data_IF_022815712148
#
_entry.id   IF_022815712148
#
_cell.length_a   1.000
_cell.length_b   1.000
_cell.length_c   1.000
_cell.angle_alpha   90.00
_cell.angle_beta   90.00
_cell.angle_gamma   90.00
#
_symmetry.space_group_name_H-M   'P 1'
#
loop_
_entity.id
_entity.type
_entity.pdbx_description
1 polymer ?
#
# COMPACT_ATOMS: atom_id res chain seq x y z
N UNK A 1 24.59 56.49 -11.17
CA UNK A 1 23.85 56.00 -11.71
C UNK A 1 22.46 55.17 -12.06
N UNK A 2 21.45 55.96 -11.57
CA UNK A 2 20.10 56.62 -12.23
C UNK A 2 19.60 55.66 -12.37
N UNK A 3 18.14 55.41 -12.27
CA UNK A 3 16.91 56.55 -11.77
C UNK A 3 15.76 55.15 -11.68
N UNK A 4 15.13 55.43 -9.77
CA UNK A 4 13.83 56.24 -9.72
C UNK A 4 12.45 54.91 -10.11
N UNK A 5 11.75 54.97 -9.06
CA UNK A 5 10.64 54.47 -9.24
C UNK A 5 9.45 55.03 -9.83
N UNK A 6 7.74 54.61 -9.49
CA UNK A 6 7.20 53.76 -9.06
C UNK A 6 6.14 53.03 -9.61
N UNK A 7 5.32 52.19 -8.84
CA UNK A 7 3.63 52.89 -8.95
C UNK A 7 2.55 51.35 -8.64
N UNK A 8 1.67 51.66 -8.20
CA UNK A 8 0.38 50.96 -7.92
C UNK A 8 -0.24 50.21 -9.36
N UNK A 9 -0.88 49.39 -9.19
CA UNK A 9 -2.41 49.10 -9.82
C UNK A 9 -2.78 48.04 -9.17
N UNK A 10 -4.24 47.88 -9.05
CA UNK A 10 -5.21 46.72 -8.72
C UNK A 10 -5.64 45.77 -9.86
N UNK A 11 -6.16 45.25 -9.99
CA UNK A 11 -7.59 44.15 -10.30
C UNK A 11 -6.93 42.94 -10.80
N UNK A 12 -7.74 41.87 -10.69
CA UNK A 12 -8.05 40.52 -11.51
C UNK A 12 -7.36 40.63 -12.67
N UNK A 13 -6.66 39.45 -12.81
CA UNK A 13 -7.99 38.16 -13.98
C UNK A 13 -6.55 36.44 -13.66
N UNK A 14 -7.24 35.48 -13.00
CA UNK A 14 -7.06 34.25 -13.43
C UNK A 14 -6.22 34.03 -14.71
N UNK A 15 -4.96 34.33 -14.77
CA UNK A 15 -3.98 34.01 -16.13
C UNK A 15 -3.68 32.16 -16.70
N UNK A 16 -4.70 32.43 -17.77
CA UNK A 16 -4.75 30.51 -18.32
C UNK A 16 -3.29 30.35 -18.84
N UNK A 17 -3.38 28.99 -18.48
CA UNK A 17 -1.84 28.49 -19.33
C UNK A 17 -2.05 28.61 -20.52
N UNK A 18 -0.61 28.59 -20.99
CA UNK A 18 0.11 28.68 -22.27
C UNK A 18 0.14 27.62 -23.05
N UNK A 19 -0.73 26.74 -23.67
CA UNK A 19 -0.44 25.98 -24.76
C UNK A 19 -0.52 26.22 -25.93
N UNK A 20 0.56 27.06 -26.62
CA UNK A 20 0.43 27.15 -28.12
C UNK A 20 1.46 26.48 -28.53
N UNK A 21 0.79 25.31 -29.69
CA UNK A 21 1.63 24.91 -30.36
C UNK A 21 2.26 23.53 -30.75
N UNK A 22 1.66 22.62 -30.62
CA UNK A 22 2.05 21.11 -31.48
C UNK A 22 0.66 19.84 -31.23
N UNK A 23 0.17 20.41 -32.06
CA UNK A 23 -1.38 19.51 -32.93
C UNK A 23 -0.49 18.04 -32.71
N UNK A 24 -0.77 17.30 -31.59
CA UNK A 24 -0.20 15.64 -31.38
C UNK A 24 -1.69 15.42 -32.14
N UNK A 25 -1.02 14.21 -33.09
CA UNK A 25 -2.06 13.11 -34.39
C UNK A 25 -2.87 12.53 -33.34
N UNK A 26 -3.32 12.44 -31.91
CA UNK A 26 -3.67 11.23 -31.89
C UNK A 26 -5.18 12.15 -30.74
N UNK A 27 -5.26 13.12 -30.92
CA UNK A 27 -6.51 13.77 -30.27
C UNK A 27 -8.06 12.99 -31.18
N UNK A 28 -8.02 11.79 -31.53
CA UNK A 28 -9.79 11.18 -31.71
C UNK A 28 -10.23 11.56 -30.58
N UNK A 29 -11.05 12.51 -30.86
CA UNK A 29 -12.42 12.92 -29.70
C UNK A 29 -12.94 12.19 -29.54
N UNK A 30 -13.06 11.17 -28.28
CA UNK A 30 -14.08 10.48 -27.63
C UNK A 30 -15.26 11.61 -27.32
N UNK A 31 -16.28 11.48 -28.06
CA UNK A 31 -17.28 12.12 -28.13
C UNK A 31 -17.72 11.45 -26.82
N UNK A 32 -17.79 12.02 -26.05
CA UNK A 32 -19.04 13.01 -24.68
C UNK A 32 -20.16 12.51 -25.06
N UNK A 33 -21.00 11.29 -24.41
CA UNK A 33 -22.31 11.04 -24.83
C UNK A 33 -23.53 12.23 -24.41
N UNK A 34 -23.92 12.56 -25.18
CA UNK A 34 -24.67 13.83 -25.28
C UNK A 34 -25.87 14.00 -23.77
N UNK A 35 -26.03 13.29 -23.00
CA UNK A 35 -26.38 12.86 -21.79
C UNK A 35 -25.67 11.93 -20.79
N UNK A 36 -25.37 12.86 -19.82
CA UNK A 36 -24.83 12.55 -18.79
C UNK A 36 -25.64 12.38 -17.33
N UNK A 37 -25.85 11.24 -16.65
CA UNK A 37 -26.44 11.24 -15.56
C UNK A 37 -25.62 11.28 -14.10
N UNK A 38 -26.16 11.92 -13.02
CA UNK A 38 -25.46 12.25 -12.18
C UNK A 38 -25.18 11.09 -11.34
N UNK A 39 -23.77 10.75 -10.75
CA UNK A 39 -23.55 9.51 -9.41
C UNK A 39 -24.27 10.05 -8.57
N UNK A 40 -25.36 8.69 -8.34
CA UNK A 40 -26.02 8.76 -7.30
C UNK A 40 -25.34 8.78 -6.12
N UNK A 41 -26.39 9.26 -5.01
CA UNK A 41 -25.49 9.28 -3.99
C UNK A 41 -27.04 9.13 -2.48
N UNK A 42 -26.43 8.74 -0.98
CA UNK A 42 -27.43 9.00 -0.05
C UNK A 42 -27.73 10.15 0.40
N UNK A 43 -28.83 10.69 0.94
CA UNK A 43 -29.15 11.68 1.38
C UNK A 43 -27.53 12.65 2.41
N UNK A 44 -27.20 13.45 2.44
CA UNK A 44 -26.24 13.73 2.84
C UNK A 44 -26.46 15.13 4.09
N UNK A 45 -25.75 15.07 5.12
CA UNK A 45 -25.48 16.33 5.96
C UNK A 45 -24.84 17.60 6.04
N UNK A 46 -25.58 18.62 6.26
CA UNK A 46 -24.75 20.00 5.89
C UNK A 46 -23.28 19.75 6.59
N UNK A 47 -22.34 20.33 6.11
CA UNK A 47 -20.80 20.28 6.50
C UNK A 47 -20.11 18.91 6.33
N UNK A 48 -21.13 17.58 7.28
CA UNK A 48 -20.24 16.84 7.27
C UNK A 48 -20.51 15.51 6.19
N UNK A 49 -21.34 15.56 5.38
CA UNK A 49 -21.71 14.70 4.85
C UNK A 49 -21.93 13.47 4.78
N UNK A 50 -21.95 12.20 4.65
CA UNK A 50 -22.53 10.68 5.41
C UNK A 50 -21.52 10.47 5.97
N UNK A 51 -20.88 11.18 6.71
CA UNK A 51 -20.10 10.59 8.05
C UNK A 51 -21.06 10.04 9.29
N UNK A 52 -22.12 10.04 9.39
CA UNK A 52 -22.62 9.38 10.36
C UNK A 52 -23.53 8.72 9.53
N UNK A 53 -23.57 8.23 8.22
CA UNK A 53 -24.02 7.14 7.97
C UNK A 53 -23.20 6.00 7.58
N UNK A 54 -21.72 5.91 8.17
CA UNK A 54 -20.82 4.91 8.27
C UNK A 54 -20.48 4.85 9.43
N UNK A 55 -20.42 3.43 10.55
CA UNK A 55 -19.87 3.24 11.37
C UNK A 55 -18.33 2.57 11.46
N UNK A 56 -17.76 3.62 12.01
CA UNK A 56 -16.55 3.26 12.12
C UNK A 56 -15.97 1.57 12.65
N UNK A 57 -16.80 1.15 13.22
CA UNK A 57 -16.41 -0.15 13.96
C UNK A 57 -16.48 -1.22 12.72
N UNK A 58 -17.32 -1.23 11.73
CA UNK A 58 -18.14 -1.69 10.54
C UNK A 58 -17.26 -1.51 9.65
N UNK A 59 -16.39 -1.05 9.00
CA UNK A 59 -15.48 -0.19 8.60
C UNK A 59 -16.22 -0.20 6.80
N UNK A 60 -15.24 -1.29 6.18
CA UNK A 60 -16.28 -2.13 4.32
C UNK A 60 -17.55 -2.27 4.44
N UNK A 61 -17.87 -2.80 5.48
CA UNK A 61 -19.41 -3.30 5.82
C UNK A 61 -20.44 -2.65 5.75
N UNK A 62 -20.47 -1.67 5.83
CA UNK A 62 -21.53 -0.43 5.89
C UNK A 62 -21.45 0.84 4.49
N UNK A 63 -19.99 0.50 3.75
CA UNK A 63 -20.11 0.73 2.61
C UNK A 63 -21.04 -0.72 1.49
N UNK A 64 -20.88 -1.99 2.13
CA UNK A 64 -21.33 -2.83 0.99
C UNK A 64 -22.83 -2.39 1.33
N UNK A 65 -23.77 -2.33 2.45
CA UNK A 65 -24.80 -2.67 2.86
C UNK A 65 -25.15 -1.39 2.19
N UNK A 66 -24.76 0.09 1.92
CA UNK A 66 -25.58 1.19 0.84
C UNK A 66 -25.04 0.89 -0.39
N UNK A 67 -24.49 -0.15 -0.96
CA UNK A 67 -24.61 -0.49 -2.10
C UNK A 67 -25.62 -1.68 -2.69
N UNK A 68 -25.96 -2.92 -1.38
CA UNK A 68 -26.88 -3.39 -1.66
C UNK A 68 -28.19 -2.75 -2.01
N UNK A 69 -28.66 -1.05 -1.99
CA UNK A 69 -29.87 -0.74 -2.21
C UNK A 69 -29.94 -0.74 -3.81
N UNK A 70 -31.00 -1.01 -4.25
CA UNK A 70 -31.33 -1.16 -6.02
C UNK A 70 -30.81 0.49 -6.57
N UNK A 71 -30.48 1.52 -6.31
CA UNK A 71 -30.72 2.49 -6.65
C UNK A 71 -28.74 3.04 -6.61
N UNK A 72 -28.26 2.49 -5.80
CA UNK A 72 -26.77 2.10 -5.35
C UNK A 72 -26.16 1.09 -6.15
N UNK A 73 -26.58 0.39 -6.58
CA UNK A 73 -25.54 -0.70 -6.87
C UNK A 73 -24.56 -0.97 -8.04
N UNK A 74 -24.83 -0.23 -8.99
CA UNK A 74 -23.50 0.20 -9.49
C UNK A 74 -22.67 1.15 -9.65
N UNK A 75 -22.86 2.92 -9.02
CA UNK A 75 -21.70 3.36 -8.49
C UNK A 75 -22.82 4.36 -7.82
N UNK A 76 -21.86 4.68 -6.54
CA UNK A 76 -22.74 5.84 -5.57
C UNK A 76 -21.44 6.79 -4.94
N UNK A 77 -21.37 8.05 -4.66
CA UNK A 77 -20.51 8.82 -3.77
C UNK A 77 -21.47 9.08 -2.90
N UNK A 78 -20.46 8.94 -1.60
CA UNK A 78 -20.45 9.44 -0.91
C UNK A 78 -19.46 10.62 -0.84
N UNK A 79 -20.34 11.18 0.47
CA UNK A 79 -18.89 12.42 0.73
C UNK A 79 -18.92 12.67 2.38
N UNK A 80 -17.47 12.63 2.90
CA UNK A 80 -17.47 12.87 4.50
C UNK A 80 -16.04 13.93 4.38
N UNK A 81 -16.71 15.15 5.39
CA UNK A 81 -15.80 15.83 5.76
C UNK A 81 -15.21 16.79 4.59
N UNK A 82 -16.24 17.05 3.36
CA UNK A 82 -15.87 17.41 2.21
C UNK A 82 -15.19 17.11 1.02
N UNK A 83 -14.86 15.67 1.46
CA UNK A 83 -13.77 14.73 0.30
C UNK A 83 -15.04 13.82 -0.17
N UNK A 84 -15.12 13.77 -1.44
CA UNK A 84 -16.27 13.07 -2.65
C UNK A 84 -15.08 11.19 -2.87
N UNK A 85 -16.43 10.30 -2.74
CA UNK A 85 -15.68 9.21 -2.68
C UNK A 85 -16.77 8.51 -3.36
N UNK A 86 -16.01 7.89 -5.19
CA UNK A 86 -17.20 7.02 -6.01
C UNK A 86 -17.14 5.42 -5.56
N UNK A 87 -17.66 5.15 -4.96
CA UNK A 87 -18.06 3.50 -4.62
C UNK A 87 -18.46 2.82 -6.16
N UNK A 88 -17.72 2.10 -6.65
CA UNK A 88 -18.66 0.85 -7.93
C UNK A 88 -18.61 -0.33 -7.06
N UNK A 89 -19.64 -0.67 -7.25
CA UNK A 89 -20.63 -1.89 -6.86
C UNK A 89 -20.88 -3.10 -7.98
N UNK A 90 -20.86 -3.14 -9.19
CA UNK A 90 -20.80 -3.25 -9.84
C UNK A 90 -19.73 -4.22 -10.81
N UNK A 91 -19.85 -5.26 -11.57
CA UNK A 91 -18.92 -5.72 -12.42
C UNK A 91 -18.75 -4.83 -13.52
N UNK A 92 -20.08 -4.61 -14.42
CA UNK A 92 -20.04 -3.23 -14.93
C UNK A 92 -19.11 -1.90 -15.08
N UNK A 93 -19.04 -1.43 -13.57
CA UNK A 93 -18.16 -0.54 -13.55
C UNK A 93 -16.95 -0.91 -12.96
N UNK A 94 -16.34 -1.99 -12.75
CA UNK A 94 -15.16 -2.74 -12.05
C UNK A 94 -14.49 -2.96 -13.17
N UNK A 95 -14.56 -3.17 -14.50
CA UNK A 95 -14.21 -3.77 -16.07
C UNK A 95 -14.17 -2.19 -16.49
N UNK A 96 -14.76 -0.97 -16.31
CA UNK A 96 -14.54 0.03 -16.82
C UNK A 96 -13.65 0.96 -15.83
N UNK A 97 -13.25 0.26 -14.95
CA UNK A 97 -12.40 1.31 -14.11
C UNK A 97 -11.10 0.70 -13.70
N UNK A 98 -10.90 -0.24 -14.54
CA UNK A 98 -9.79 -1.49 -14.65
C UNK A 98 -8.83 -1.40 -15.98
N UNK A 99 -9.84 -0.18 -17.11
CA UNK A 99 -9.00 0.18 -18.20
C UNK A 99 -7.62 0.82 -18.02
N UNK A 100 -6.67 0.27 -17.60
CA UNK A 100 -5.73 1.32 -17.64
C UNK A 100 -4.81 2.41 -18.94
N UNK A 101 -5.71 2.27 -19.89
CA UNK A 101 -5.79 3.94 -20.82
C UNK A 101 -6.78 4.99 -20.30
N UNK A 102 -7.67 4.66 -19.44
CA UNK A 102 -8.21 5.92 -18.94
C UNK A 102 -8.19 6.02 -17.00
N UNK A 103 -7.86 5.22 -16.45
CA UNK A 103 -7.56 5.29 -15.21
C UNK A 103 -6.42 4.70 -15.07
N UNK A 104 -5.83 5.32 -13.75
CA UNK A 104 -4.74 5.14 -13.03
C UNK A 104 -4.72 4.69 -11.30
N UNK A 105 -3.88 4.18 -10.77
CA UNK A 105 -3.85 3.57 -9.05
C UNK A 105 -3.90 5.05 -8.74
N UNK A 106 -4.93 5.41 -7.50
CA UNK A 106 -4.81 6.68 -6.73
C UNK A 106 -4.27 6.08 -5.31
N UNK A 107 -2.75 6.61 -4.45
CA UNK A 107 -2.54 6.78 -3.94
C UNK A 107 -3.30 8.05 -2.97
N UNK A 108 -4.86 7.36 -2.38
CA UNK A 108 -5.43 8.34 -1.51
C UNK A 108 -4.16 8.26 -0.15
N UNK A 109 -4.84 9.30 0.79
CA UNK A 109 -4.72 9.58 1.85
C UNK A 109 -3.62 8.14 2.96
N UNK A 110 -4.55 7.43 3.41
CA UNK A 110 -3.63 5.92 3.93
C UNK A 110 -2.66 5.24 3.13
N UNK A 111 -3.03 5.28 1.88
CA UNK A 111 -1.55 4.98 0.99
C UNK A 111 -0.25 6.08 1.07
N UNK A 112 -0.64 7.93 1.13
CA UNK A 112 0.58 7.94 1.31
C UNK A 112 1.27 8.06 2.45
N UNK A 113 0.66 8.12 3.83
CA UNK A 113 1.14 7.73 4.90
C UNK A 113 1.71 6.30 5.11
N UNK A 114 1.02 5.13 4.32
CA UNK A 114 2.24 4.26 4.41
C UNK A 114 3.94 4.68 3.50
N UNK A 115 3.75 5.42 2.91
CA UNK A 115 4.89 5.62 2.20
C UNK A 115 5.89 6.17 3.57
N UNK A 116 5.67 6.66 4.76
CA UNK A 116 6.51 6.79 5.69
C UNK A 116 7.18 5.54 6.32
N UNK A 117 6.94 4.50 5.99
CA UNK A 117 7.60 3.35 6.35
C UNK A 117 7.41 2.42 4.90
N UNK A 118 6.99 2.49 3.46
CA UNK A 118 7.19 1.53 2.21
C UNK A 118 7.98 2.46 1.33
N UNK A 119 7.64 3.93 1.96
CA UNK A 119 8.70 4.44 0.48
C UNK A 119 8.46 4.78 -0.39
N UNK A 120 9.04 4.44 -1.59
CA UNK A 120 8.83 3.73 -2.97
C UNK A 120 8.59 2.19 -3.44
N UNK A 121 8.27 1.54 -2.28
CA UNK A 121 8.14 0.53 -2.36
C UNK A 121 7.00 -0.59 -3.70
N UNK A 122 6.97 -1.36 -4.17
CA UNK A 122 5.75 -1.34 -5.13
C UNK A 122 4.77 -1.49 -4.74
N UNK A 123 4.08 -0.88 -3.27
CA UNK A 123 3.16 -1.22 -2.98
C UNK A 123 2.39 0.51 -2.86
N UNK A 124 3.21 1.25 -2.41
CA UNK A 124 2.66 2.82 -2.04
C UNK A 124 3.90 3.51 -3.31
N UNK A 125 4.86 3.11 -4.47
CA UNK A 125 4.89 4.11 -5.33
C UNK A 125 3.88 4.28 -5.96
N UNK A 126 4.35 5.72 -6.35
CA UNK A 126 3.43 6.44 -7.21
C UNK A 126 3.88 6.10 -9.10
N UNK A 127 3.19 5.95 -9.92
CA UNK A 127 2.53 5.54 -11.20
C UNK A 127 4.06 6.87 -12.19
N UNK A 128 4.11 7.78 -11.24
CA UNK A 128 5.97 8.36 -12.46
C UNK A 128 6.54 8.06 -11.74
N UNK A 129 7.31 7.50 -11.15
CA UNK A 129 8.00 6.69 -10.44
C UNK A 129 9.03 6.09 -10.56
N UNK A 130 10.34 6.10 -11.17
CA UNK A 130 11.10 4.89 -11.85
C UNK A 130 11.66 4.03 -10.98
N UNK A 131 11.58 4.45 -10.02
CA UNK A 131 11.72 2.78 -9.23
C UNK A 131 10.83 1.71 -9.02
N UNK A 132 8.85 2.21 -9.38
CA UNK A 132 7.93 1.31 -9.42
C UNK A 132 8.60 0.32 -10.59
N UNK A 133 9.07 1.17 -11.85
CA UNK A 133 9.60 0.47 -12.85
C UNK A 133 10.32 -0.33 -12.89
N UNK A 134 11.49 -0.03 -11.94
CA UNK A 134 12.46 -1.12 -11.95
C UNK A 134 12.48 -1.96 -11.17
N UNK A 135 11.72 -1.94 -9.81
CA UNK A 135 11.70 -3.46 -9.14
C UNK A 135 10.28 -3.93 -9.64
N UNK A 136 9.32 -3.34 -10.20
CA UNK A 136 8.47 -4.48 -11.13
C UNK A 136 9.02 -5.43 -12.25
N UNK A 137 9.80 -5.19 -13.01
CA UNK A 137 10.47 -5.89 -13.87
C UNK A 137 11.42 -7.11 -13.25
N UNK A 138 12.08 -6.33 -11.97
CA UNK A 138 13.19 -7.11 -11.23
C UNK A 138 12.30 -8.59 -10.59
N UNK A 139 11.54 -7.75 -10.16
CA UNK A 139 10.83 -8.73 -8.68
C UNK A 139 9.54 -9.52 -9.62
N UNK A 140 8.56 -9.76 -10.59
CA UNK A 140 7.48 -10.08 -11.37
C UNK A 140 7.94 -12.00 -11.44
N UNK A 141 9.13 -11.73 -11.98
CA UNK A 141 9.75 -13.36 -12.46
C UNK A 141 10.13 -13.90 -10.89
N UNK A 142 10.02 -13.83 -9.84
CA UNK A 142 9.78 -14.07 -8.74
C UNK A 142 8.58 -15.18 -8.56
N UNK A 143 7.70 -13.99 -8.75
CA UNK A 143 6.23 -14.11 -8.71
C UNK A 143 5.72 -15.48 -9.56
N UNK A 144 6.25 -16.01 -10.86
CA UNK A 144 5.90 -16.86 -11.84
C UNK A 144 5.42 -18.08 -10.94
N UNK A 145 4.34 -19.06 -11.87
CA UNK A 145 4.57 -20.71 -11.53
C UNK A 145 5.49 -21.57 -11.05
N UNK A 146 6.47 -21.28 -11.83
CA UNK A 146 7.77 -21.91 -12.01
C UNK A 146 8.39 -21.75 -10.11
N UNK A 147 8.13 -20.32 -9.87
CA UNK A 147 9.07 -19.86 -8.72
C UNK A 147 8.28 -20.03 -7.59
N UNK A 148 6.90 -20.06 -7.98
CA UNK A 148 5.90 -20.40 -6.82
C UNK A 148 6.15 -21.80 -6.47
N UNK A 149 6.08 -22.98 -7.62
CA UNK A 149 6.53 -24.23 -6.94
C UNK A 149 7.64 -25.14 -6.68
N UNK A 150 9.04 -23.58 -6.64
CA UNK A 150 10.27 -23.73 -5.96
C UNK A 150 9.97 -23.49 -4.19
N UNK A 151 9.15 -22.50 -4.19
CA UNK A 151 8.91 -22.42 -3.16
C UNK A 151 7.66 -23.62 -2.02
N UNK A 152 7.27 -24.23 -2.57
CA UNK A 152 6.42 -25.30 -1.95
C UNK A 152 6.95 -26.01 -1.36
N UNK A 153 8.55 -26.69 -1.05
CA UNK A 153 8.89 -27.15 0.35
C UNK A 153 8.71 -26.45 1.44
N UNK A 154 9.15 -25.20 1.42
CA UNK A 154 9.16 -24.41 2.50
C UNK A 154 8.08 -23.84 3.00
N UNK A 155 6.75 -23.73 2.07
CA UNK A 155 6.03 -23.44 3.08
C UNK A 155 5.08 -24.37 3.40
N UNK A 156 5.44 -26.02 3.09
CA UNK A 156 4.94 -26.97 4.16
C UNK A 156 5.83 -27.62 4.87
N UNK A 157 7.39 -26.59 4.66
CA UNK A 157 7.64 -26.55 6.08
C UNK A 157 7.51 -25.70 7.52
N UNK A 158 7.31 -24.75 6.81
CA UNK A 158 6.33 -23.70 7.66
C UNK A 158 5.28 -24.45 8.10
N UNK A 159 4.24 -24.84 7.75
CA UNK A 159 2.93 -25.09 7.97
C UNK A 159 3.23 -26.94 9.00
N UNK A 160 4.20 -27.46 8.38
CA UNK A 160 4.56 -28.64 9.52
C UNK A 160 4.83 -28.41 11.20
N UNK A 161 5.62 -27.02 10.75
CA UNK A 161 6.18 -26.59 12.63
C UNK A 161 4.82 -26.27 13.16
N UNK A 162 4.02 -25.22 12.45
CA UNK A 162 2.22 -24.96 13.17
C UNK A 162 1.87 -26.30 13.39
N UNK A 163 1.88 -26.98 12.88
CA UNK A 163 0.73 -28.50 12.98
C UNK A 163 1.92 -29.25 14.04
N UNK A 164 2.89 -29.44 14.29
CA UNK A 164 3.52 -29.62 15.59
C UNK A 164 3.61 -29.00 16.81
N UNK A 165 3.31 -27.89 16.90
CA UNK A 165 3.01 -26.66 18.07
C UNK A 165 1.50 -27.26 18.24
N UNK A 166 0.83 -27.06 17.26
CA UNK A 166 -0.92 -27.48 17.49
C UNK A 166 -1.01 -29.03 18.17
N UNK A 167 0.02 -29.94 18.14
CA UNK A 167 -0.22 -31.27 18.34
C UNK A 167 0.32 -31.17 19.63
N UNK A 168 1.16 -30.20 20.37
CA UNK A 168 1.63 -30.15 21.24
C UNK A 168 1.46 -29.76 22.42
N UNK A 169 0.19 -28.67 22.03
CA UNK A 169 -0.23 -28.07 22.61
C UNK A 169 -1.92 -28.63 22.79
N UNK A 170 -1.99 -29.64 22.58
CA UNK A 170 -3.65 -30.37 21.96
C UNK A 170 -4.30 -29.94 23.63
N UNK A 171 -5.73 -29.02 22.86
CA UNK A 171 -6.62 -29.38 24.40
C UNK A 171 -6.50 -27.77 25.37
N UNK A 172 -5.54 -26.95 24.36
CA UNK A 172 -5.45 -25.22 25.13
C UNK A 172 -6.08 -24.41 23.73
N UNK A 173 -7.12 -24.05 24.22
CA UNK A 173 -7.78 -22.85 22.67
C UNK A 173 -6.85 -21.90 22.75
N UNK A 174 -6.54 -21.45 21.33
CA UNK A 174 -5.68 -20.59 20.62
C UNK A 174 -6.55 -19.53 19.82
N UNK A 175 -5.90 -18.03 19.28
CA UNK A 175 -6.40 -17.68 18.37
C UNK A 175 -5.69 -18.04 16.91
N UNK A 176 -7.17 -18.28 16.27
CA UNK A 176 -7.04 -18.64 14.77
C UNK A 176 -6.22 -17.54 14.44
N UNK A 177 -6.31 -16.77 14.18
CA UNK A 177 -5.53 -15.46 13.15
C UNK A 177 -4.50 -15.08 13.92
N UNK A 178 -4.14 -14.96 15.05
CA UNK A 178 -2.84 -15.01 15.74
C UNK A 178 -1.96 -16.34 15.01
N UNK A 179 -2.49 -17.68 14.82
CA UNK A 179 -1.79 -19.02 14.05
C UNK A 179 -1.47 -18.68 12.85
N UNK A 180 -2.25 -18.17 11.85
CA UNK A 180 -2.11 -18.20 10.84
C UNK A 180 -1.35 -17.12 10.60
N UNK A 181 -1.10 -15.89 11.31
CA UNK A 181 -0.30 -14.47 10.88
C UNK A 181 0.80 -14.79 11.13
N UNK A 182 1.44 -16.38 12.40
CA UNK A 182 2.87 -16.17 12.92
C UNK A 182 2.89 -17.33 11.39
N UNK A 183 2.27 -18.22 10.62
CA UNK A 183 2.31 -19.09 10.10
C UNK A 183 2.78 -18.08 8.64
N UNK A 184 1.87 -17.62 8.19
CA UNK A 184 3.05 -16.60 6.94
C UNK A 184 3.49 -15.71 7.01
N UNK A 185 4.22 -15.16 8.21
CA UNK A 185 5.19 -14.44 8.36
C UNK A 185 6.10 -15.18 8.23
N UNK A 186 6.33 -16.69 8.74
CA UNK A 186 7.61 -17.30 8.47
C UNK A 186 7.42 -18.18 7.31
N UNK A 187 6.53 -18.39 6.33
CA UNK A 187 6.14 -18.72 5.08
C UNK A 187 6.79 -17.56 4.57
N UNK A 188 6.52 -16.44 4.21
CA UNK A 188 7.18 -15.32 3.81
C UNK A 188 8.39 -15.16 4.15
N UNK A 189 8.86 -15.20 5.29
CA UNK A 189 10.37 -14.71 5.69
C UNK A 189 11.20 -15.79 5.29
N UNK A 190 10.83 -17.22 4.97
CA UNK A 190 11.75 -18.24 4.60
C UNK A 190 11.59 -18.48 3.05
N UNK A 191 10.59 -18.01 2.42
CA UNK A 191 10.46 -18.14 1.15
C UNK A 191 10.90 -17.23 -0.01
N UNK A 192 10.64 -15.86 0.41
CA UNK A 192 11.42 -14.76 -0.05
C UNK A 192 12.80 -14.05 0.72
N UNK A 193 12.89 -14.87 1.79
CA UNK A 193 14.17 -14.00 2.67
C UNK A 193 15.36 -15.11 2.98
N UNK A 194 14.73 -16.66 3.04
CA UNK A 194 15.41 -17.41 3.74
C UNK A 194 16.28 -17.17 5.28
N UNK A 195 15.07 -16.13 5.86
CA UNK A 195 15.15 -15.76 7.52
C UNK A 195 13.92 -16.87 7.58
N UNK A 196 14.32 -17.35 9.31
CA UNK A 196 13.53 -17.91 10.32
C UNK A 196 12.93 -16.88 11.26
N UNK A 197 11.84 -16.39 11.30
CA UNK A 197 11.16 -15.71 12.51
C UNK A 197 10.99 -16.91 13.87
N UNK A 198 10.99 -17.91 13.26
CA UNK A 198 10.58 -19.09 14.32
C UNK A 198 9.66 -18.57 15.28
N UNK A 199 8.16 -17.75 14.70
CA UNK A 199 7.34 -17.43 15.11
C UNK A 199 6.70 -18.57 16.52
N UNK A 200 6.59 -19.90 15.97
CA UNK A 200 5.91 -20.50 17.12
C UNK A 200 6.55 -21.41 18.05
N UNK A 201 7.36 -20.62 18.27
CA UNK A 201 8.81 -20.79 19.68
C UNK A 201 8.93 -19.45 20.54
N UNK A 202 7.70 -18.96 19.98
CA UNK A 202 7.67 -17.84 21.37
C UNK A 202 6.06 -17.76 21.38
N UNK A 203 5.58 -17.32 22.92
CA UNK A 203 4.10 -17.28 23.01
C UNK A 203 3.91 -15.79 22.60
N UNK A 204 4.79 -14.76 22.29
CA UNK A 204 4.70 -13.49 21.53
C UNK A 204 5.00 -13.04 20.40
N UNK A 205 4.21 -12.45 19.25
CA UNK A 205 4.52 -12.33 18.03
C UNK A 205 5.43 -11.91 17.67
N UNK A 206 6.08 -12.09 16.94
CA UNK A 206 7.57 -11.31 16.43
C UNK A 206 7.61 -9.96 16.52
N UNK A 207 8.20 -9.21 17.05
CA UNK A 207 8.16 -7.38 17.12
C UNK A 207 7.88 -6.91 15.80
N UNK A 208 8.34 -7.37 14.60
CA UNK A 208 8.31 -6.88 13.51
C UNK A 208 7.06 -6.82 12.98
N UNK A 209 5.59 -7.77 13.44
CA UNK A 209 3.92 -7.93 13.74
C UNK A 209 3.53 -6.59 14.18
N UNK A 210 3.89 -6.67 15.52
CA UNK A 210 3.65 -5.29 16.22
C UNK A 210 4.03 -4.21 16.30
N UNK A 211 5.54 -4.18 15.53
CA UNK A 211 5.27 -2.69 15.04
C UNK A 211 4.59 -2.15 13.85
N UNK A 212 4.29 -3.02 12.99
CA UNK A 212 3.35 -3.34 11.72
C UNK A 212 2.03 -2.61 12.12
N UNK A 213 1.43 -3.53 13.02
CA UNK A 213 0.23 -3.36 13.82
C UNK A 213 -0.17 -2.15 14.15
N UNK A 214 1.35 -1.25 15.03
CA UNK A 214 1.24 0.06 15.63
C UNK A 214 1.01 0.95 14.42
N UNK A 215 2.48 0.54 13.51
CA UNK A 215 1.96 2.11 12.34
C UNK A 215 0.76 2.00 11.71
N UNK A 216 0.17 0.49 10.99
CA UNK A 216 -0.89 0.83 11.07
C UNK A 216 -2.69 0.82 11.27
N UNK A 217 -2.44 0.99 12.77
CA UNK A 217 -3.89 1.50 13.90
C UNK A 217 -3.48 3.50 13.91
N UNK A 218 -1.99 3.91 13.74
CA UNK A 218 -1.65 4.91 13.37
C UNK A 218 -1.59 5.20 12.38
N UNK A 219 -2.09 4.68 11.30
CA UNK A 219 -2.17 5.42 10.10
C UNK A 219 -3.51 5.83 10.22
N UNK A 220 -4.37 4.69 10.06
CA UNK A 220 -5.96 4.71 10.24
C UNK A 220 -6.42 6.00 10.85
N UNK A 221 -6.01 6.30 12.46
CA UNK A 221 -6.32 7.37 13.00
C UNK A 221 -5.36 8.36 12.10
N UNK A 222 -4.48 8.63 11.80
CA UNK A 222 -4.02 9.71 11.24
C UNK A 222 -4.84 10.45 9.64
N UNK A 223 -4.98 9.43 8.91
CA UNK A 223 -6.11 9.35 8.14
C UNK A 223 -7.19 10.44 8.27
N UNK A 224 -7.77 10.07 9.57
CA UNK A 224 -8.85 11.18 9.75
C UNK A 224 -8.68 12.81 10.49
N UNK A 225 -7.14 13.12 10.46
CA UNK A 225 -7.15 14.68 10.60
C UNK A 225 -6.29 15.27 9.42
N UNK A 226 -6.37 16.79 9.44
CA UNK A 226 -5.72 17.31 8.86
C UNK A 226 -3.77 17.56 9.15
N UNK A 227 -3.15 17.73 7.94
CA UNK A 227 -1.53 17.57 8.32
C UNK A 227 -1.32 18.48 9.45
N UNK A 228 -1.65 19.41 9.18
CA UNK A 228 -1.28 20.78 10.51
C UNK A 228 -1.48 20.38 11.79
N UNK A 229 -2.78 19.41 11.94
CA UNK A 229 -3.09 18.81 13.70
C UNK A 229 -1.88 17.49 13.72
N UNK A 230 -1.61 16.58 12.87
CA UNK A 230 -0.91 15.96 13.49
C UNK A 230 0.10 16.43 14.04
N UNK A 231 1.29 17.54 13.55
CA UNK A 231 2.62 18.27 14.10
C UNK A 231 2.16 18.31 15.83
N UNK A 232 1.07 18.22 16.09
CA UNK A 232 0.66 18.41 17.50
C UNK A 232 0.46 17.39 18.59
N UNK A 233 0.44 16.28 17.70
CA UNK A 233 0.38 15.03 18.39
C UNK A 233 1.97 14.43 18.78
N UNK A 234 3.00 15.15 19.45
CA UNK A 234 4.17 14.70 19.98
C UNK A 234 4.20 13.44 20.06
N UNK A 235 3.84 12.87 21.42
CA UNK A 235 3.79 11.43 21.79
C UNK A 235 3.28 10.30 20.72
N UNK A 236 2.40 10.76 19.97
CA UNK A 236 2.09 9.55 19.34
C UNK A 236 2.48 9.66 17.76
N UNK A 237 3.35 11.06 17.26
CA UNK A 237 4.43 10.92 16.26
C UNK A 237 5.48 10.13 16.68
N UNK A 238 6.27 10.16 18.22
CA UNK A 238 7.41 9.52 18.90
C UNK A 238 7.18 7.89 18.37
N UNK A 239 5.86 7.61 19.00
CA UNK A 239 5.89 6.42 19.00
C UNK A 239 5.67 5.99 17.36
N UNK A 240 5.08 6.22 16.39
CA UNK A 240 4.64 6.26 15.16
C UNK A 240 5.89 5.87 14.38
N UNK A 241 6.72 6.96 14.32
CA UNK A 241 8.32 6.77 13.64
C UNK A 241 9.62 5.82 14.31
N UNK A 242 9.29 6.21 16.33
CA UNK A 242 9.78 4.54 16.55
C UNK A 242 9.59 3.73 16.08
N UNK A 243 8.12 3.28 16.42
CA UNK A 243 8.16 1.83 15.22
C UNK A 243 8.35 1.65 13.98
N UNK A 244 8.43 2.51 12.98
CA UNK A 244 8.88 2.54 11.98
C UNK A 244 10.33 2.47 11.87
N UNK A 245 11.40 2.62 12.81
CA UNK A 245 12.85 2.89 12.96
C UNK A 245 13.25 1.27 12.99
N UNK A 246 12.29 0.79 14.26
CA UNK A 246 12.31 -0.34 14.77
C UNK A 246 12.31 -1.36 13.67
N UNK A 247 11.35 -1.15 12.58
CA UNK A 247 10.95 -2.12 11.33
C UNK A 247 12.09 -1.71 10.47
N UNK A 248 13.00 -0.82 10.29
CA UNK A 248 13.60 0.00 9.24
C UNK A 248 14.93 -1.35 9.90
N UNK A 249 15.31 -0.82 11.08
CA UNK A 249 16.56 -1.58 11.96
C UNK A 249 16.76 -3.54 11.60
N UNK A 250 15.34 -3.62 11.85
CA UNK A 250 15.08 -5.41 11.35
C UNK A 250 15.48 -5.50 10.37
N UNK A 251 15.45 -4.67 9.05
CA UNK A 251 15.11 -5.59 7.49
C UNK A 251 16.20 -5.20 7.30
N UNK A 252 16.77 -4.04 8.10
CA UNK A 252 18.75 -3.93 7.72
C UNK A 252 19.31 -4.52 8.04
N UNK A 253 19.42 -5.36 9.19
CA UNK A 253 19.64 -6.36 9.66
C UNK A 253 19.91 -7.73 9.12
N UNK A 254 19.07 -7.93 8.77
CA UNK A 254 17.99 -9.54 7.41
C UNK A 254 19.25 -8.82 6.31
N UNK A 255 18.77 -7.86 5.64
CA UNK A 255 19.75 -7.36 4.48
C UNK A 255 21.04 -7.63 4.93
N UNK A 256 21.68 -6.83 5.99
CA UNK A 256 23.32 -6.65 6.49
C UNK A 256 23.56 -8.28 6.53
N UNK A 257 22.80 -9.20 7.24
CA UNK A 257 23.41 -10.59 7.24
C UNK A 257 23.32 -11.32 5.98
N UNK A 258 22.53 -11.10 5.11
CA UNK A 258 22.93 -11.75 3.98
C UNK A 258 23.92 -10.99 3.12
N UNK A 259 24.39 -10.58 3.47
CA UNK A 259 25.26 -9.32 2.66
C UNK A 259 26.93 -10.11 3.33
N UNK A 260 26.84 -10.31 4.61
CA UNK A 260 27.89 -10.50 5.12
C UNK A 260 28.31 -12.37 4.74
N UNK A 261 26.59 -13.33 5.10
CA UNK A 261 26.57 -14.74 4.54
C UNK A 261 25.91 -14.64 3.26
N UNK A 262 26.38 -14.60 1.92
CA UNK A 262 26.14 -14.68 0.79
C UNK A 262 25.83 -15.98 0.64
N UNK A 263 24.61 -16.14 0.22
CA UNK A 263 23.80 -17.49 -0.86
C UNK A 263 23.81 -17.56 -2.23
N UNK A 264 24.53 -17.53 -2.88
CA UNK A 264 24.48 -17.30 -4.40
C UNK A 264 23.49 -18.03 -4.77
N UNK A 265 22.61 -19.11 -4.69
CA UNK A 265 22.50 -20.14 -5.55
C UNK A 265 20.88 -20.18 -4.73
N UNK A 266 20.89 -19.18 -4.15
CA UNK A 266 18.88 -19.10 -3.44
C UNK A 266 18.29 -18.17 -4.54
N UNK A 267 17.32 -19.30 -5.25
CA UNK A 267 16.09 -18.32 -5.46
C UNK A 267 15.37 -17.94 -5.20
N UNK A 268 15.70 -16.83 -3.94
CA UNK A 268 14.83 -16.37 -3.20
C UNK A 268 14.44 -14.91 -3.45
N UNK A 269 14.16 -13.85 -3.20
CA UNK A 269 13.37 -12.58 -3.60
C UNK A 269 14.79 -11.49 -3.21
N UNK A 270 14.96 -12.26 -1.93
CA UNK A 270 16.16 -11.40 -1.36
C UNK A 270 17.48 -11.17 -2.47
N UNK A 271 18.18 -12.48 -2.89
CA UNK A 271 19.19 -12.77 -3.48
C UNK A 271 18.51 -12.11 -5.17
N UNK A 272 17.78 -12.20 -5.74
CA UNK A 272 17.17 -10.95 -7.04
C UNK A 272 17.25 -9.58 -6.29
N UNK A 273 16.47 -9.37 -5.80
CA UNK A 273 17.15 -7.68 -5.26
C UNK A 273 18.44 -7.47 -4.79
N UNK A 274 19.10 -7.85 -5.03
CA UNK A 274 20.63 -7.84 -4.58
C UNK A 274 21.32 -8.24 -5.64
N UNK A 275 20.87 -8.80 -7.06
CA UNK A 275 22.03 -9.12 -7.82
C UNK A 275 21.46 -9.08 -9.04
N UNK A 276 19.77 -9.11 -9.31
CA UNK A 276 19.48 -8.98 -10.68
C UNK A 276 19.69 -7.45 -10.92
N UNK A 277 19.50 -7.33 -12.10
CA UNK A 277 19.66 -5.75 -12.79
C UNK A 277 18.13 -5.70 -13.60
N UNK A 278 17.58 -4.54 -14.18
CA UNK A 278 16.54 -4.28 -14.74
C UNK A 278 16.84 -4.48 -16.00
N UNK A 279 16.64 -5.49 -16.88
CA UNK A 279 16.78 -5.78 -18.18
C UNK A 279 16.59 -4.55 -19.34
N UNK A 280 15.59 -3.68 -19.09
CA UNK A 280 15.41 -2.19 -19.62
C UNK A 280 16.54 -0.89 -19.53
N UNK A 281 17.15 -0.73 -18.45
CA UNK A 281 17.67 0.36 -17.78
C UNK A 281 19.50 -0.05 -17.10
N UNK A 282 18.94 -1.01 -17.04
CA UNK A 282 20.65 -1.89 -16.48
C UNK A 282 20.84 -1.63 -15.28
N UNK A 283 19.89 -1.02 -14.23
CA UNK A 283 20.10 -0.32 -12.64
C UNK A 283 19.71 -1.90 -12.14
N UNK A 284 20.17 -1.84 -10.80
CA UNK A 284 19.62 -2.21 -9.62
C UNK A 284 19.04 -1.48 -8.77
N UNK A 285 18.70 -2.48 -7.84
CA UNK A 285 17.58 -1.59 -6.56
C UNK A 285 18.88 -1.12 -5.33
N UNK A 286 18.42 0.12 -4.84
CA UNK A 286 19.10 0.57 -3.62
C UNK A 286 18.85 -0.26 -2.45
N UNK A 287 20.14 -0.28 -1.27
CA UNK A 287 19.58 -0.61 -0.19
C UNK A 287 18.27 -0.76 0.65
N UNK A 288 17.97 1.11 0.27
CA UNK A 288 17.08 1.82 0.68
C UNK A 288 15.50 1.05 -0.17
N UNK A 289 15.21 0.93 -1.47
CA UNK A 289 14.31 0.57 -2.07
C UNK A 289 14.58 -0.89 -1.47
N UNK A 290 15.56 -1.80 -1.54
CA UNK A 290 15.52 -3.21 -0.74
C UNK A 290 14.36 -3.45 0.21
N UNK A 291 15.06 -2.34 1.35
CA UNK A 291 14.71 -2.56 2.92
C UNK A 291 12.48 -2.25 2.75
N UNK A 292 12.58 -1.13 1.84
CA UNK A 292 11.04 -0.74 1.49
C UNK A 292 10.38 -2.16 1.15
N UNK A 293 11.02 -2.52 -0.22
CA UNK A 293 10.43 -4.23 -0.99
C UNK A 293 10.15 -5.10 0.26
N UNK A 294 11.41 -5.49 1.38
CA UNK A 294 11.30 -6.28 2.42
C UNK A 294 9.78 -5.94 2.85
N UNK A 295 9.95 -4.37 3.94
CA UNK A 295 9.02 -4.52 4.68
C UNK A 295 7.25 -4.36 3.82
N UNK A 296 7.52 -4.30 2.52
CA UNK A 296 6.31 -4.52 1.73
C UNK A 296 5.28 -5.51 2.00
N UNK A 297 6.86 -6.61 1.09
CA UNK A 297 6.25 -8.28 1.24
C UNK A 297 6.21 -8.66 2.92
N UNK A 298 7.03 -8.84 3.64
CA UNK A 298 6.71 -9.03 5.20
C UNK A 298 5.54 -8.44 5.79
N UNK A 299 5.16 -7.34 5.36
CA UNK A 299 3.45 -7.08 5.60
C UNK A 299 2.01 -7.34 4.75
N UNK A 300 2.48 -7.84 3.54
CA UNK A 300 1.62 -8.72 2.63
C UNK A 300 1.21 -10.24 3.06
N UNK A 301 2.69 -10.57 3.76
CA UNK A 301 2.07 -11.94 4.71
C UNK A 301 1.06 -11.73 5.88
N UNK A 302 0.74 -10.10 6.06
CA UNK A 302 -0.34 -10.33 7.52
C UNK A 302 -1.64 -10.73 7.26
N UNK A 303 -2.24 -11.85 7.98
CA UNK A 303 -3.48 -11.77 7.38
C UNK A 303 -4.70 -10.79 8.36
N UNK A 304 -5.40 -10.38 7.47
CA UNK A 304 -6.47 -9.23 7.80
C UNK A 304 -7.52 -9.38 9.06
#
# INVERSE_FOLDING_TARGET
MSNVCPASASASTLEQCPVSGEQSKYASAMELPQETKPIPYPPRKFIVGNLFDLDPTRGVQCIHEIGERPEFRDIYELKIMGQAFSIAGSYKMAKALCDETRFKKNAHRPIMLLRDMLGDGLFTALDEEESWEIAHRILLPAFGPLSLKKMQPMMVDTLTQMLMHWEHTAGTPFDIVDQFTRLTLDTIGLCAFRFRFNSFHSEKVHPFVDNLMKVLVQIDERSKFPDGLLKLRYFANKKYYGAIQEMFDMCDQLIAERKRNPYPDAGDLLNTMLHDKDPKTGKGLTDENIRYQVITFLSAGKCG
#
